data_IF_093562997040
#
_entry.id   IF_093562997040
#
_cell.length_a   1.000
_cell.length_b   1.000
_cell.length_c   1.000
_cell.angle_alpha   90.00
_cell.angle_beta   90.00
_cell.angle_gamma   90.00
#
_symmetry.space_group_name_H-M   'P 1'
#
loop_
_entity.id
_entity.type
_entity.pdbx_description
1 polymer ?
#
# COMPACT_ATOMS: atom_id res chain seq x y z
N UNK A 1 23.75 -11.78 -19.30
CA UNK A 1 22.14 -11.82 -19.72
C UNK A 1 21.35 -13.07 -19.19
N UNK A 2 21.38 -13.51 -18.21
CA UNK A 2 20.60 -14.66 -18.07
C UNK A 2 18.97 -14.09 -17.66
N UNK A 3 18.48 -14.66 -18.27
CA UNK A 3 16.66 -14.90 -18.03
C UNK A 3 15.98 -14.66 -17.24
N UNK A 4 15.29 -13.05 -17.24
CA UNK A 4 14.31 -12.04 -16.90
C UNK A 4 12.96 -13.01 -16.65
N UNK A 5 13.39 -14.19 -17.88
CA UNK A 5 11.62 -15.23 -18.14
C UNK A 5 11.87 -16.19 -17.04
N UNK A 6 12.53 -16.66 -16.29
CA UNK A 6 12.12 -17.61 -15.48
C UNK A 6 12.15 -16.45 -13.85
N UNK A 7 11.92 -15.42 -13.58
CA UNK A 7 11.91 -14.55 -12.17
C UNK A 7 10.31 -13.84 -12.30
N UNK A 8 9.53 -14.77 -12.74
CA UNK A 8 8.19 -14.60 -12.29
C UNK A 8 8.21 -15.82 -10.94
N UNK A 9 7.42 -15.40 -9.91
CA UNK A 9 7.64 -16.02 -8.75
C UNK A 9 5.86 -15.76 -8.81
N UNK A 10 4.92 -17.03 -8.69
CA UNK A 10 3.72 -17.01 -7.94
C UNK A 10 4.25 -17.31 -6.70
N UNK A 11 3.22 -16.36 -5.49
CA UNK A 11 3.34 -16.53 -4.41
C UNK A 11 1.76 -16.53 -4.04
N UNK A 12 1.38 -17.73 -3.67
CA UNK A 12 0.17 -18.41 -2.88
C UNK A 12 -0.24 -18.27 -1.39
N UNK A 13 -0.74 -16.94 -0.59
CA UNK A 13 -0.97 -16.98 0.22
C UNK A 13 -2.03 -18.36 1.23
N UNK A 14 -1.43 -19.38 0.98
CA UNK A 14 -2.41 -20.50 1.30
C UNK A 14 -1.33 -21.37 2.53
N UNK A 15 -0.60 -20.82 3.20
CA UNK A 15 0.70 -21.34 4.16
C UNK A 15 0.64 -22.88 4.28
N UNK A 16 0.92 -23.79 3.30
CA UNK A 16 1.06 -24.89 2.70
C UNK A 16 2.22 -25.24 1.82
N UNK A 17 2.52 -26.17 1.99
CA UNK A 17 3.66 -26.69 0.88
C UNK A 17 3.42 -26.75 -0.26
N UNK A 18 3.42 -26.01 -1.39
CA UNK A 18 2.55 -26.16 -3.21
C UNK A 18 3.40 -26.83 -4.05
N UNK A 19 4.98 -27.06 -3.33
CA UNK A 19 5.69 -27.52 -4.95
C UNK A 19 5.49 -28.77 -5.34
N UNK A 20 5.30 -30.09 -3.81
CA UNK A 20 5.28 -30.90 -4.12
C UNK A 20 4.08 -31.50 -5.25
N UNK A 21 2.72 -30.44 -4.93
CA UNK A 21 1.53 -31.17 -4.72
C UNK A 21 1.10 -30.28 -6.47
N UNK A 22 2.46 -29.73 -7.03
CA UNK A 22 2.13 -29.35 -8.50
C UNK A 22 2.61 -30.08 -9.51
N UNK A 23 3.79 -30.38 -8.74
CA UNK A 23 4.20 -31.76 -9.89
C UNK A 23 3.81 -32.79 -10.30
N UNK A 24 2.75 -33.41 -9.27
CA UNK A 24 2.12 -34.95 -8.39
C UNK A 24 0.85 -34.75 -9.45
N UNK A 25 0.16 -32.77 -9.99
CA UNK A 25 -0.80 -32.97 -10.36
C UNK A 25 -1.68 -32.57 -11.45
N UNK A 26 0.01 -32.43 -12.04
CA UNK A 26 0.14 -31.68 -13.26
C UNK A 26 0.76 -33.17 -14.28
N UNK A 27 0.78 -33.73 -13.80
CA UNK A 27 1.68 -34.95 -14.61
C UNK A 27 2.55 -34.23 -15.23
N UNK A 28 3.67 -33.49 -15.34
CA UNK A 28 4.97 -32.93 -15.15
C UNK A 28 5.45 -33.54 -14.89
N UNK A 29 6.38 -34.86 -15.33
CA UNK A 29 7.56 -35.10 -15.18
C UNK A 29 8.23 -35.06 -16.25
N UNK A 30 8.60 -33.80 -16.16
CA UNK A 30 9.60 -33.32 -17.20
C UNK A 30 11.27 -33.74 -16.69
N UNK A 31 11.32 -34.47 -17.59
CA UNK A 31 12.64 -34.89 -17.95
C UNK A 31 13.46 -33.58 -18.09
N UNK A 32 14.62 -33.89 -17.63
CA UNK A 32 15.45 -32.72 -17.96
C UNK A 32 15.43 -32.31 -19.28
N UNK A 33 15.27 -32.89 -20.35
CA UNK A 33 15.55 -32.42 -21.76
C UNK A 33 14.08 -31.87 -22.09
N UNK A 34 13.10 -32.18 -22.09
CA UNK A 34 11.81 -31.54 -21.97
C UNK A 34 11.81 -29.97 -21.24
N UNK A 35 12.45 -30.31 -20.12
CA UNK A 35 12.71 -28.68 -19.40
C UNK A 35 13.41 -28.04 -20.25
N UNK A 36 15.00 -28.24 -21.21
CA UNK A 36 16.26 -27.84 -21.28
C UNK A 36 15.33 -27.15 -22.95
N UNK A 37 14.45 -28.38 -23.62
CA UNK A 37 13.53 -27.62 -24.45
C UNK A 37 12.54 -26.43 -23.99
N UNK A 38 11.74 -25.84 -23.47
CA UNK A 38 10.82 -25.36 -23.16
C UNK A 38 12.11 -24.05 -22.71
N UNK A 39 12.85 -24.54 -21.65
CA UNK A 39 14.11 -22.98 -21.42
C UNK A 39 14.36 -22.64 -23.06
N UNK A 40 15.07 -23.44 -23.81
CA UNK A 40 15.27 -22.45 -25.09
C UNK A 40 14.09 -22.18 -26.02
N UNK A 41 13.05 -22.30 -25.84
CA UNK A 41 11.90 -21.69 -26.34
C UNK A 41 11.64 -20.64 -25.90
N UNK A 42 11.57 -20.82 -24.59
CA UNK A 42 11.39 -19.07 -24.12
C UNK A 42 12.05 -17.91 -23.89
N UNK A 43 13.79 -18.21 -24.40
CA UNK A 43 14.64 -17.48 -23.44
C UNK A 43 14.87 -17.12 -24.71
N UNK A 44 14.46 -16.76 -26.13
CA UNK A 44 14.39 -16.64 -27.33
C UNK A 44 13.57 -15.20 -27.31
N UNK A 45 14.13 -13.82 -27.42
CA UNK A 45 13.30 -12.85 -27.61
C UNK A 45 12.70 -12.45 -29.24
N UNK A 46 11.46 -13.20 -29.10
CA UNK A 46 10.78 -13.13 -30.29
C UNK A 46 9.72 -13.53 -30.00
N UNK A 47 8.70 -13.39 -31.21
CA UNK A 47 7.36 -13.53 -30.81
C UNK A 47 6.68 -14.86 -30.65
N UNK A 48 7.83 -15.92 -30.87
CA UNK A 48 7.52 -17.61 -30.72
C UNK A 48 7.95 -17.48 -29.40
N UNK A 49 8.82 -16.61 -28.49
CA UNK A 49 9.32 -16.67 -27.12
C UNK A 49 7.97 -16.70 -26.25
N UNK A 50 7.58 -15.22 -26.60
CA UNK A 50 6.24 -15.19 -26.22
C UNK A 50 5.40 -15.97 -25.92
N UNK A 51 4.74 -16.65 -27.07
CA UNK A 51 3.61 -17.53 -27.39
C UNK A 51 4.27 -18.84 -26.31
N UNK A 52 5.74 -19.49 -26.05
CA UNK A 52 5.71 -20.71 -25.84
C UNK A 52 5.84 -20.01 -24.05
N UNK A 53 6.04 -19.06 -23.65
CA UNK A 53 6.05 -18.64 -22.19
C UNK A 53 4.43 -18.59 -21.98
N UNK A 54 3.63 -18.08 -22.73
CA UNK A 54 2.07 -17.88 -22.18
C UNK A 54 1.56 -19.82 -22.35
N UNK A 55 2.27 -19.85 -22.92
CA UNK A 55 1.85 -21.50 -23.04
C UNK A 55 2.11 -22.41 -22.07
N UNK A 56 3.77 -21.79 -21.50
CA UNK A 56 3.83 -22.52 -20.05
C UNK A 56 3.26 -22.37 -18.90
N UNK A 57 2.97 -20.85 -18.87
CA UNK A 57 1.84 -20.17 -17.67
C UNK A 57 0.44 -20.39 -17.48
N UNK A 58 0.22 -20.52 -18.84
CA UNK A 58 -1.39 -20.47 -18.84
C UNK A 58 -1.71 -21.97 -18.00
N UNK A 59 -1.50 -23.14 -17.80
CA UNK A 59 -2.05 -24.30 -17.29
C UNK A 59 -1.38 -24.20 -15.48
N UNK A 60 -0.41 -23.76 -14.91
CA UNK A 60 -0.03 -23.19 -14.13
C UNK A 60 -0.88 -21.94 -13.28
N UNK A 61 -1.35 -20.99 -13.86
CA UNK A 61 -2.05 -20.52 -13.78
C UNK A 61 -3.81 -20.27 -13.62
N UNK A 62 -4.03 -20.95 -14.09
CA UNK A 62 -5.34 -21.86 -13.83
C UNK A 62 -5.16 -23.12 -12.97
N UNK A 63 -4.33 -24.07 -12.59
CA UNK A 63 -4.60 -24.96 -11.57
C UNK A 63 -4.20 -24.05 -10.14
N UNK A 64 -3.23 -22.79 -10.17
CA UNK A 64 -3.28 -21.98 -8.84
C UNK A 64 -4.53 -21.31 -8.67
N UNK A 65 -5.53 -20.68 -9.86
CA UNK A 65 -7.27 -20.62 -9.30
C UNK A 65 -7.39 -21.71 -9.03
N UNK A 66 -7.42 -22.26 -9.18
CA UNK A 66 -8.54 -24.00 -9.13
C UNK A 66 -8.00 -24.34 -7.27
N UNK A 67 -6.98 -23.99 -6.84
CA UNK A 67 -6.71 -24.03 -5.85
C UNK A 67 -6.33 -23.03 -4.57
N UNK A 68 -6.49 -21.43 -5.01
CA UNK A 68 -7.13 -20.83 -4.39
C UNK A 68 -8.48 -20.85 -3.70
N UNK A 69 -9.05 -20.53 -2.18
CA UNK A 69 -9.71 -20.28 -1.50
C UNK A 69 -10.92 -19.39 -2.07
N UNK A 70 -12.04 -19.34 -2.11
CA UNK A 70 -13.00 -18.13 -2.59
C UNK A 70 -12.74 -16.83 -2.30
N UNK A 71 -12.17 -16.46 -0.91
CA UNK A 71 -11.75 -15.15 -0.52
C UNK A 71 -10.24 -15.09 -1.00
N UNK A 72 -9.54 -16.46 -1.79
CA UNK A 72 -7.79 -16.17 -2.14
C UNK A 72 -7.61 -14.91 -2.43
N UNK A 73 -6.05 -14.64 -2.81
CA UNK A 73 -5.31 -13.71 -3.25
C UNK A 73 -4.25 -14.74 -3.99
N UNK A 74 -3.98 -14.21 -4.99
CA UNK A 74 -2.43 -14.06 -5.96
C UNK A 74 -1.70 -13.27 -6.28
N UNK A 75 -0.10 -12.88 -5.78
CA UNK A 75 0.92 -11.82 -6.45
C UNK A 75 1.29 -12.95 -6.83
N UNK A 76 1.75 -12.45 -8.05
CA UNK A 76 2.55 -12.84 -9.00
C UNK A 76 3.47 -11.49 -9.56
N UNK A 77 4.90 -12.06 -9.49
CA UNK A 77 5.90 -10.58 -9.65
C UNK A 77 6.22 -10.96 -10.92
N UNK A 78 6.70 -9.58 -11.90
CA UNK A 78 7.35 -10.19 -13.06
C UNK A 78 8.25 -8.64 -13.81
N UNK A 79 8.61 -8.91 -15.02
CA UNK A 79 9.33 -7.95 -15.14
C UNK A 79 8.84 -7.40 -16.57
N UNK A 80 9.82 -6.30 -17.46
CA UNK A 80 9.27 -5.57 -18.06
C UNK A 80 8.68 -6.54 -19.41
N UNK A 81 9.30 -7.41 -19.90
CA UNK A 81 9.46 -8.21 -20.73
C UNK A 81 8.48 -8.97 -21.15
N UNK A 82 7.45 -9.44 -19.91
CA UNK A 82 6.02 -9.95 -20.31
C UNK A 82 5.07 -9.51 -19.51
N UNK A 83 5.07 -8.38 -18.72
CA UNK A 83 4.09 -7.90 -17.87
C UNK A 83 2.61 -7.74 -18.71
N UNK A 84 3.04 -7.04 -19.68
CA UNK A 84 1.80 -7.08 -20.58
C UNK A 84 0.45 -8.50 -21.27
N UNK A 85 2.27 -9.56 -21.43
CA UNK A 85 1.08 -10.70 -21.50
C UNK A 85 0.57 -11.46 -20.75
N UNK A 86 1.29 -11.47 -19.31
CA UNK A 86 0.62 -11.90 -18.46
C UNK A 86 -0.61 -10.93 -17.50
N UNK A 87 -0.40 -9.83 -17.71
CA UNK A 87 -1.90 -9.22 -17.86
C UNK A 87 -2.95 -9.91 -17.94
N UNK A 88 -3.02 -9.70 -19.82
CA UNK A 88 -4.21 -10.33 -20.48
C UNK A 88 -4.27 -11.54 -20.14
N UNK A 89 -3.20 -12.19 -19.44
CA UNK A 89 -3.20 -13.81 -19.38
C UNK A 89 -4.17 -14.07 -18.05
N UNK A 90 -4.02 -13.66 -17.46
CA UNK A 90 -4.51 -13.09 -15.49
C UNK A 90 -5.48 -13.02 -15.88
N UNK A 91 -6.25 -11.68 -16.73
CA UNK A 91 -7.52 -11.04 -16.82
C UNK A 91 -8.50 -12.47 -17.55
N UNK A 92 -8.32 -13.26 -18.28
CA UNK A 92 -8.53 -14.43 -18.67
C UNK A 92 -8.85 -15.15 -17.91
N UNK A 93 -8.17 -15.60 -17.10
CA UNK A 93 -7.82 -16.84 -16.15
C UNK A 93 -9.05 -16.44 -15.07
N UNK A 94 -8.38 -15.66 -14.28
CA UNK A 94 -8.83 -14.35 -12.85
C UNK A 94 -10.44 -13.96 -12.99
N UNK A 95 -10.53 -13.30 -14.01
CA UNK A 95 -11.28 -12.65 -14.65
C UNK A 95 -10.21 -10.97 -14.38
N UNK A 96 -11.18 -9.87 -15.30
CA UNK A 96 -10.94 -8.47 -15.30
C UNK A 96 -11.29 -7.87 -14.50
N UNK A 97 -12.73 -8.08 -13.60
CA UNK A 97 -12.74 -7.45 -12.31
C UNK A 97 -12.19 -8.08 -11.31
N UNK A 98 -11.61 -9.05 -11.43
CA UNK A 98 -11.05 -9.52 -9.80
C UNK A 98 -9.45 -9.17 -9.82
N UNK A 99 -9.33 -8.27 -11.19
CA UNK A 99 -7.73 -7.65 -10.26
C UNK A 99 -8.46 -6.46 -9.84
N UNK A 100 -7.02 -6.82 -9.27
CA UNK A 100 -6.74 -5.53 -7.63
C UNK A 100 -5.45 -4.16 -8.03
N UNK A 101 -4.44 -4.78 -8.56
CA UNK A 101 -3.26 -3.83 -8.51
C UNK A 101 -2.56 -3.90 -9.34
N UNK A 102 -1.82 -3.13 -9.80
CA UNK A 102 0.12 -3.62 -10.31
C UNK A 102 0.90 -2.63 -9.61
N UNK A 103 1.34 -3.41 -8.73
CA UNK A 103 2.11 -2.60 -7.91
C UNK A 103 3.66 -2.80 -8.39
N UNK A 104 4.21 -1.38 -8.31
CA UNK A 104 5.30 -1.45 -8.65
C UNK A 104 6.07 -1.17 -7.40
N UNK A 105 7.66 -2.33 -7.59
CA UNK A 105 8.39 -2.82 -6.33
C UNK A 105 9.51 -2.11 -7.12
N UNK A 106 10.40 -1.34 -6.05
CA UNK A 106 11.73 -1.00 -6.16
C UNK A 106 12.53 -2.06 -5.96
N UNK A 107 13.07 -2.88 -6.99
CA UNK A 107 13.94 -4.05 -7.05
C UNK A 107 15.44 -3.61 -6.74
N UNK A 108 16.09 -2.56 -7.13
CA UNK A 108 17.38 -2.27 -7.10
C UNK A 108 17.39 -0.66 -6.89
N UNK A 109 17.80 -0.19 -5.88
CA UNK A 109 17.98 1.64 -5.61
C UNK A 109 19.14 2.18 -6.39
N UNK A 110 20.02 1.66 -6.89
CA UNK A 110 21.37 1.96 -7.85
C UNK A 110 20.90 2.21 -9.20
N UNK A 111 19.70 0.88 -9.49
CA UNK A 111 19.90 0.65 -11.12
C UNK A 111 20.69 0.25 -11.66
N UNK A 112 20.21 -0.84 -12.57
CA UNK A 112 20.98 -1.01 -13.42
C UNK A 112 21.14 -0.36 -14.93
N UNK A 113 21.83 0.04 -15.68
CA UNK A 113 21.54 0.68 -16.74
C UNK A 113 22.18 -0.09 -17.53
N UNK A 114 21.28 -0.81 -18.44
CA UNK A 114 21.05 -1.37 -19.74
C UNK A 114 21.06 -0.70 -21.03
N UNK A 115 20.28 0.22 -20.98
CA UNK A 115 20.56 1.05 -22.55
C UNK A 115 20.49 2.92 -22.50
N UNK A 116 19.38 3.26 -22.14
CA UNK A 116 19.33 4.75 -21.99
C UNK A 116 18.67 5.17 -20.51
N UNK A 117 18.20 4.35 -20.04
CA UNK A 117 17.45 4.55 -18.76
C UNK A 117 18.09 3.18 -17.69
N UNK A 118 18.40 3.39 -16.13
CA UNK A 118 18.34 2.50 -15.64
C UNK A 118 17.13 1.88 -15.24
N UNK A 119 16.89 0.81 -14.97
CA UNK A 119 16.04 0.05 -14.24
C UNK A 119 16.11 0.02 -12.50
N UNK A 120 15.45 0.32 -12.56
CA UNK A 120 15.35 0.18 -10.58
C UNK A 120 13.49 -0.64 -9.63
N UNK A 121 12.95 -0.82 -10.83
CA UNK A 121 11.83 -2.03 -10.47
C UNK A 121 11.28 -2.91 -10.87
N UNK A 122 10.38 -3.92 -10.56
CA UNK A 122 9.47 -4.81 -11.17
C UNK A 122 8.43 -4.39 -10.90
N UNK A 123 7.40 -5.58 -11.04
CA UNK A 123 5.77 -5.39 -11.82
C UNK A 123 5.35 -6.30 -10.20
N UNK A 124 4.45 -6.23 -9.57
CA UNK A 124 3.67 -7.14 -8.80
C UNK A 124 2.14 -7.15 -9.05
N UNK A 125 1.71 -8.16 -9.57
CA UNK A 125 0.15 -7.87 -10.15
C UNK A 125 -0.46 -8.77 -8.91
N UNK A 126 -1.54 -8.07 -8.46
CA UNK A 126 -2.46 -8.63 -7.65
C UNK A 126 -4.07 -9.12 -8.05
N UNK A 127 -4.50 -10.82 -7.95
CA UNK A 127 -5.58 -10.93 -8.10
C UNK A 127 -5.95 -11.49 -6.55
N UNK A 128 -7.86 -11.15 -6.73
CA UNK A 128 -8.49 -11.91 -6.17
C UNK A 128 -9.32 -13.25 -6.77
N UNK A 129 -9.16 -14.30 -6.11
CA UNK A 129 -10.37 -15.40 -6.91
C UNK A 129 -11.91 -15.13 -7.11
N UNK A 130 -12.09 -13.65 -6.30
CA UNK A 130 -14.19 -13.63 -6.14
C UNK A 130 -13.52 -11.73 -5.98
N UNK A 131 -14.66 -10.99 -6.97
CA UNK A 131 -14.61 -9.66 -6.69
C UNK A 131 -14.56 -9.02 -5.11
N UNK A 132 -16.05 -9.55 -4.42
CA UNK A 132 -16.18 -9.98 -3.12
C UNK A 132 -15.03 -9.69 -2.22
N UNK A 133 -13.90 -10.32 -2.51
CA UNK A 133 -12.87 -10.35 -1.43
C UNK A 133 -12.51 -9.42 -0.51
N UNK A 134 -12.39 -8.97 0.40
CA UNK A 134 -11.61 -7.39 1.30
C UNK A 134 -10.14 -8.26 1.29
N UNK A 135 -9.25 -7.30 1.46
CA UNK A 135 -7.77 -6.84 1.72
C UNK A 135 -8.10 -6.60 2.99
N UNK A 136 -7.34 -7.39 4.12
CA UNK A 136 -7.19 -7.08 5.01
C UNK A 136 -6.09 -5.17 5.23
N UNK A 137 -6.07 -4.41 6.18
CA UNK A 137 -5.45 -3.56 6.26
C UNK A 137 -4.18 -3.92 7.06
N UNK A 138 -3.39 -3.21 6.74
CA UNK A 138 -2.02 -3.36 7.41
C UNK A 138 -2.05 -2.69 8.51
N UNK A 139 -1.23 -3.13 9.68
CA UNK A 139 -1.64 -2.33 11.29
C UNK A 139 -0.17 -1.58 11.26
N UNK A 140 -0.40 -0.53 11.67
CA UNK A 140 0.89 0.94 11.79
C UNK A 140 1.02 0.28 13.56
N UNK A 141 2.79 0.35 13.55
CA UNK A 141 3.87 -0.17 14.44
C UNK A 141 3.50 0.34 15.84
N UNK A 142 3.82 0.07 16.27
CA UNK A 142 4.06 0.92 17.61
C UNK A 142 5.03 1.95 17.54
N UNK A 143 4.64 3.18 18.03
CA UNK A 143 5.45 4.59 18.10
C UNK A 143 4.92 5.50 16.91
N UNK A 144 4.15 4.58 15.94
CA UNK A 144 3.42 5.31 14.71
C UNK A 144 2.68 6.80 15.42
N UNK A 145 2.24 6.99 16.38
CA UNK A 145 1.66 7.71 17.76
C UNK A 145 2.64 8.66 17.96
N UNK A 146 2.50 9.77 17.58
CA UNK A 146 3.74 10.95 18.24
C UNK A 146 2.95 11.49 20.01
N UNK A 147 1.74 11.10 19.96
CA UNK A 147 0.97 11.87 20.73
C UNK A 147 -0.40 11.20 21.96
N UNK A 148 -0.31 10.94 22.87
CA UNK A 148 -1.07 10.50 23.69
C UNK A 148 -1.86 11.43 24.95
N UNK A 149 -3.18 10.88 24.56
CA UNK A 149 -4.21 11.05 25.84
C UNK A 149 -5.13 10.56 26.59
N UNK A 150 -6.52 10.59 26.85
CA UNK A 150 -7.23 9.91 28.06
C UNK A 150 -7.62 8.48 27.21
N UNK A 151 -8.02 9.16 26.25
CA UNK A 151 -8.52 7.90 25.48
C UNK A 151 -7.43 6.92 24.73
N UNK A 152 -6.21 7.22 24.00
CA UNK A 152 -5.21 6.70 23.39
C UNK A 152 -4.45 6.81 22.78
N UNK A 153 -3.31 6.35 22.08
CA UNK A 153 -2.26 7.57 21.10
C UNK A 153 -3.27 7.80 19.81
N UNK A 154 -2.75 8.70 19.37
CA UNK A 154 -3.15 9.74 18.19
C UNK A 154 -2.10 10.85 17.48
N UNK A 155 -1.94 10.23 16.06
CA UNK A 155 -1.79 11.51 14.94
C UNK A 155 -1.92 13.16 15.30
N UNK A 156 -1.50 13.66 15.38
CA UNK A 156 -2.38 15.39 15.31
C UNK A 156 -2.14 15.59 13.56
N UNK A 157 -3.15 15.78 13.34
CA UNK A 157 -3.71 16.28 11.70
C UNK A 157 -4.48 17.76 11.17
N UNK A 158 -4.02 18.54 10.96
CA UNK A 158 -4.86 19.93 10.38
C UNK A 158 -5.92 19.31 9.70
N UNK A 159 -6.90 20.51 10.36
CA UNK A 159 -8.46 19.92 10.04
C UNK A 159 -8.78 20.26 8.91
N UNK A 160 -8.29 22.08 8.24
CA UNK A 160 -7.99 22.15 6.90
C UNK A 160 -7.77 21.43 6.19
N UNK A 161 -8.09 21.19 4.94
CA UNK A 161 -8.07 20.02 3.25
C UNK A 161 -6.89 20.87 2.94
N UNK A 162 -5.42 20.71 2.50
CA UNK A 162 -4.31 21.01 2.23
C UNK A 162 -4.32 20.98 0.26
N UNK A 163 -5.44 19.68 -0.25
CA UNK A 163 -5.43 19.55 -1.58
C UNK A 163 -6.31 20.68 -1.90
N UNK A 164 -5.97 21.65 -2.90
CA UNK A 164 -5.98 23.16 -3.74
C UNK A 164 -7.28 22.86 -4.76
N UNK A 165 -7.27 21.48 -4.62
CA UNK A 165 -8.47 21.27 -5.78
C UNK A 165 -9.97 21.27 -4.78
N UNK A 166 -9.36 21.58 -3.52
CA UNK A 166 -11.34 21.42 -2.71
C UNK A 166 -11.03 22.61 -2.11
N UNK A 167 -12.47 23.68 -1.76
CA UNK A 167 -12.34 25.08 -1.57
C UNK A 167 -14.02 25.09 -1.40
N UNK A 168 -13.88 26.25 -0.87
CA UNK A 168 -15.25 26.73 -0.52
C UNK A 168 -15.85 26.95 -2.01
N UNK A 169 -15.61 26.99 -3.38
CA UNK A 169 -16.10 27.18 -4.34
C UNK A 169 -16.74 25.52 -4.61
N UNK A 170 -16.45 24.21 -4.54
CA UNK A 170 -16.73 23.15 -4.74
C UNK A 170 -17.84 22.18 -3.77
N UNK A 171 -17.10 22.91 -2.24
CA UNK A 171 -17.36 21.89 -1.18
C UNK A 171 -18.02 23.02 0.17
N UNK A 172 -19.25 24.05 -0.20
CA UNK A 172 -19.43 25.01 0.07
C UNK A 172 -19.95 24.47 1.86
N UNK A 173 -20.38 23.30 1.86
CA UNK A 173 -21.02 22.92 2.92
C UNK A 173 -19.91 22.13 4.35
N UNK A 174 -18.70 22.49 3.74
CA UNK A 174 -17.32 21.91 4.17
C UNK A 174 -16.63 23.35 5.19
N UNK A 175 -17.31 24.30 4.24
CA UNK A 175 -16.75 25.55 5.00
C UNK A 175 -17.45 26.48 6.06
N UNK A 176 -17.22 26.44 7.26
CA UNK A 176 -18.00 27.18 8.36
C UNK A 176 -17.29 27.21 9.46
N UNK A 177 -17.66 27.99 10.28
CA UNK A 177 -16.72 29.10 11.29
C UNK A 177 -16.31 27.35 12.76
N UNK A 178 -15.43 27.62 13.33
CA UNK A 178 -15.26 26.59 14.56
C UNK A 178 -15.06 27.51 15.52
N UNK A 179 -14.68 27.84 16.61
CA UNK A 179 -15.02 28.55 17.62
C UNK A 179 -13.97 27.71 18.91
N UNK A 180 -12.55 28.69 19.27
CA UNK A 180 -11.74 28.23 20.28
C UNK A 180 -12.30 28.79 21.61
N UNK A 181 -12.24 28.03 22.41
CA UNK A 181 -12.25 28.34 23.89
C UNK A 181 -9.98 29.01 24.38
N UNK A 182 -9.79 29.78 23.77
CA UNK A 182 -8.50 30.30 24.40
C UNK A 182 -7.91 30.21 25.56
N UNK A 183 -8.91 30.86 26.73
CA UNK A 183 -8.64 30.32 28.03
C UNK A 183 -8.50 28.90 28.22
N UNK A 184 -8.93 27.64 27.81
CA UNK A 184 -8.65 26.31 28.52
C UNK A 184 -7.56 25.64 27.54
N UNK A 185 -6.66 25.23 28.26
CA UNK A 185 -5.96 24.33 27.37
C UNK A 185 -5.64 23.38 28.58
N UNK A 186 -5.70 22.02 27.72
CA UNK A 186 -5.24 20.93 28.19
C UNK A 186 -3.46 20.72 28.63
N UNK A 187 -3.03 19.79 29.11
CA UNK A 187 -2.14 19.70 29.60
C UNK A 187 -1.00 18.68 28.19
N UNK A 188 -1.58 18.98 26.93
CA UNK A 188 -0.95 18.60 25.74
C UNK A 188 -1.08 19.89 24.99
N UNK A 189 -1.68 20.85 25.51
CA UNK A 189 -1.81 22.04 24.72
C UNK A 189 -2.38 21.91 23.58
N UNK A 190 -3.61 21.75 24.17
CA UNK A 190 -5.13 21.71 23.26
C UNK A 190 -6.31 22.15 23.99
N UNK A 191 -7.10 23.31 22.85
CA UNK A 191 -8.19 23.76 23.56
C UNK A 191 -9.15 23.04 22.75
N UNK A 192 -10.52 23.15 23.64
CA UNK A 192 -11.43 22.76 23.18
C UNK A 192 -12.45 23.64 22.18
N UNK A 193 -13.46 23.27 21.55
CA UNK A 193 -13.72 24.13 20.16
C UNK A 193 -15.15 23.61 20.34
N UNK A 194 -16.11 24.20 19.41
CA UNK A 194 -17.52 24.54 19.44
C UNK A 194 -17.86 24.67 17.87
N UNK A 195 -19.00 24.64 17.58
CA UNK A 195 -19.77 25.58 16.56
C UNK A 195 -20.32 26.63 16.66
N UNK A 196 -20.34 26.58 18.13
CA UNK A 196 -21.15 27.94 18.34
C UNK A 196 -20.72 29.15 18.78
N UNK A 197 -20.56 30.33 18.29
CA UNK A 197 -19.67 31.53 19.51
C UNK A 197 -20.63 31.85 20.78
N UNK A 198 -19.64 31.97 21.45
CA UNK A 198 -19.76 32.08 23.43
C UNK A 198 -18.66 32.96 23.45
N UNK A 199 -18.93 33.28 24.76
CA UNK A 199 -18.04 33.85 25.48
C UNK A 199 -16.89 33.47 26.17
N UNK A 200 -17.11 32.44 25.67
CA UNK A 200 -15.80 31.04 26.06
C UNK A 200 -15.09 30.74 24.83
N UNK A 201 -16.23 30.49 23.95
CA UNK A 201 -15.41 30.32 22.57
C UNK A 201 -15.75 31.04 21.65
N UNK A 202 -14.69 32.24 22.27
CA UNK A 202 -14.26 33.22 21.47
C UNK A 202 -13.48 33.40 20.21
N UNK A 203 -12.85 32.89 20.04
CA UNK A 203 -11.91 32.60 18.87
C UNK A 203 -12.06 31.73 17.60
N UNK A 204 -12.62 32.66 16.61
CA UNK A 204 -12.89 32.43 15.41
C UNK A 204 -12.24 31.80 14.39
N UNK A 205 -12.05 30.45 13.98
CA UNK A 205 -10.75 29.94 12.37
C UNK A 205 -12.15 29.79 11.84
N UNK A 206 -11.78 29.93 10.12
CA UNK A 206 -12.07 29.11 8.89
C UNK A 206 -11.33 28.35 8.38
N UNK A 207 -11.26 27.95 7.17
CA UNK A 207 -10.69 27.05 6.91
C UNK A 207 -9.84 28.18 5.49
N UNK A 208 -8.79 28.62 6.02
CA UNK A 208 -8.10 29.63 5.00
C UNK A 208 -6.83 28.89 4.76
N UNK A 209 -6.10 28.96 3.86
CA UNK A 209 -4.60 28.42 3.47
C UNK A 209 -3.95 29.97 3.97
N UNK A 210 -2.93 29.27 3.90
CA UNK A 210 -1.44 30.04 4.25
C UNK A 210 -0.95 31.88 3.56
N UNK A 211 -2.21 31.96 2.42
CA UNK A 211 -2.23 32.76 1.78
C UNK A 211 -3.69 34.11 1.87
N UNK A 212 -4.18 33.08 2.58
CA UNK A 212 -6.03 33.95 3.22
C UNK A 212 -6.99 33.39 2.06
N UNK A 213 -6.77 32.70 1.02
CA UNK A 213 -7.75 32.03 0.62
C UNK A 213 -8.57 30.81 1.08
N UNK A 214 -9.99 30.81 0.66
CA UNK A 214 -11.15 29.74 1.26
C UNK A 214 -10.30 28.62 0.63
N UNK A 215 -10.08 27.59 1.56
CA UNK A 215 -10.19 26.42 1.34
C UNK A 215 -11.58 25.55 2.06
N UNK A 216 -11.56 24.54 2.76
CA UNK A 216 -12.45 23.75 3.82
C UNK A 216 -12.09 22.87 4.49
N UNK A 217 -12.96 22.54 5.11
CA UNK A 217 -12.89 21.55 6.45
C UNK A 217 -12.69 20.36 5.95
N UNK A 218 -12.16 19.17 6.59
CA UNK A 218 -12.00 17.40 5.93
C UNK A 218 -13.05 16.97 6.34
N UNK A 219 -14.08 17.28 7.43
CA UNK A 219 -15.17 17.04 8.25
C UNK A 219 -16.20 17.77 8.12
N UNK A 220 -17.23 17.58 7.87
CA UNK A 220 -19.11 17.89 7.64
C UNK A 220 -18.93 18.86 9.39
N UNK A 221 -19.79 19.10 9.48
CA UNK A 221 -20.55 19.45 10.94
C UNK A 221 -21.35 18.51 11.37
N UNK A 222 -21.95 17.47 10.80
CA UNK A 222 -22.17 16.58 11.75
C UNK A 222 -21.28 15.32 12.41
N UNK A 223 -20.24 15.00 11.43
CA UNK A 223 -18.96 14.53 11.58
C UNK A 223 -18.47 15.14 13.22
N UNK A 224 -18.25 16.43 13.01
CA UNK A 224 -17.32 17.28 14.09
C UNK A 224 -18.36 17.02 15.02
N UNK A 225 -19.77 17.35 15.39
CA UNK A 225 -20.97 17.65 16.44
C UNK A 225 -20.70 15.83 17.43
N UNK A 226 -20.49 14.98 16.41
CA UNK A 226 -20.30 13.43 16.38
C UNK A 226 -19.01 12.96 17.35
N UNK A 227 -18.08 14.28 17.27
CA UNK A 227 -16.45 13.69 17.71
C UNK A 227 -15.92 14.98 18.65
N UNK A 228 -16.74 15.99 19.02
CA UNK A 228 -16.09 16.77 19.49
C UNK A 228 -17.22 16.63 21.15
N UNK A 229 -16.37 17.06 21.80
CA UNK A 229 -16.54 17.65 23.07
C UNK A 229 -16.00 18.58 24.03
N UNK A 230 -17.13 19.60 23.81
CA UNK A 230 -16.49 21.16 23.91
C UNK A 230 -16.17 21.21 25.42
N UNK A 231 -16.49 20.52 26.36
CA UNK A 231 -16.19 20.60 27.82
C UNK A 231 -14.71 19.98 28.01
N UNK A 232 -14.25 19.07 27.09
CA UNK A 232 -13.31 18.30 27.79
C UNK A 232 -12.29 17.68 26.68
N UNK A 233 -11.25 18.67 25.81
CA UNK A 233 -10.32 18.57 24.91
C UNK A 233 -9.77 17.46 25.16
N UNK A 234 -9.30 16.22 26.27
CA UNK A 234 -9.03 14.93 26.14
C UNK A 234 -9.45 13.94 25.86
N UNK A 235 -10.70 14.18 25.56
CA UNK A 235 -11.51 12.91 25.18
C UNK A 235 -12.64 13.72 23.46
N UNK A 236 -11.83 14.70 23.15
CA UNK A 236 -12.26 15.42 22.20
C UNK A 236 -11.31 14.68 21.07
N UNK A 237 -11.59 14.16 19.60
CA UNK A 237 -11.11 14.17 18.87
C UNK A 237 -10.97 15.58 17.64
N UNK A 238 -11.42 16.51 18.08
CA UNK A 238 -11.63 17.58 17.67
C UNK A 238 -10.73 18.91 18.33
N UNK A 239 -9.95 19.55 18.31
CA UNK A 239 -9.17 20.48 19.09
C UNK A 239 -8.83 21.21 18.36
N UNK A 240 -8.33 22.63 19.04
CA UNK A 240 -8.21 23.72 19.12
C UNK A 240 -6.51 23.59 19.15
N UNK A 241 -5.37 23.94 18.18
CA UNK A 241 -3.77 24.35 19.23
C UNK A 241 -3.60 25.92 18.90
N UNK A 242 -2.83 26.57 19.51
CA UNK A 242 -2.22 27.88 19.56
C UNK A 242 -0.87 27.52 18.44
N UNK A 243 -0.63 28.24 17.51
CA UNK A 243 0.12 27.81 16.94
C UNK A 243 1.73 28.89 16.83
N UNK A 244 2.84 28.65 16.69
CA UNK A 244 3.88 29.65 17.15
C UNK A 244 4.31 31.12 17.11
N UNK A 245 3.34 31.27 15.66
CA UNK A 245 2.98 32.53 15.02
C UNK A 245 1.67 33.12 15.80
N UNK A 246 1.26 32.66 16.94
CA UNK A 246 0.35 33.24 18.35
C UNK A 246 -1.29 32.66 17.75
N UNK A 247 -1.39 32.44 16.42
CA UNK A 247 -2.47 32.28 15.78
C UNK A 247 -2.98 30.82 16.34
N UNK A 248 -4.74 30.36 15.81
CA UNK A 248 -5.16 29.17 16.23
C UNK A 248 -5.29 28.26 15.16
N UNK A 249 -4.91 27.26 15.14
CA UNK A 249 -5.21 26.14 14.27
C UNK A 249 -6.36 24.96 14.71
N UNK A 250 -7.59 24.28 14.13
CA UNK A 250 -7.82 23.15 14.05
C UNK A 250 -7.69 21.87 13.85
N UNK A 251 -7.62 21.04 14.36
CA UNK A 251 -6.64 19.74 14.50
C UNK A 251 -7.70 18.49 15.05
N UNK A 252 -7.56 17.62 13.89
CA UNK A 252 -7.77 16.49 14.13
C UNK A 252 -6.97 15.48 14.83
N UNK A 253 -7.47 14.67 16.12
CA UNK A 253 -6.70 13.54 16.78
C UNK A 253 -7.03 12.04 16.09
N UNK A 254 -6.46 11.78 15.48
CA UNK A 254 -6.28 11.07 14.23
C UNK A 254 -5.77 9.77 14.60
N UNK A 255 -6.97 8.48 15.17
CA UNK A 255 -6.65 7.21 16.16
C UNK A 255 -6.80 6.11 15.27
N UNK A 256 -6.98 6.29 13.67
CA UNK A 256 -6.77 4.98 13.34
C UNK A 256 -5.72 3.98 12.82
N UNK A 257 -5.67 2.98 13.72
CA UNK A 257 -4.32 1.73 13.87
C UNK A 257 -4.24 1.17 12.92
N UNK A 258 -4.71 1.54 11.63
CA UNK A 258 -4.52 0.42 10.42
C UNK A 258 -4.96 1.12 9.43
N UNK A 259 -3.99 1.75 7.80
CA UNK A 259 -4.03 1.68 6.90
C UNK A 259 -4.02 0.90 5.44
N UNK A 260 -4.38 0.88 4.22
CA UNK A 260 -4.28 0.47 3.13
C UNK A 260 -2.98 0.55 2.73
N UNK A 261 -2.42 -0.36 2.22
CA UNK A 261 -1.20 -0.50 1.69
C UNK A 261 -1.39 -0.02 0.00
N UNK A 262 -0.18 0.62 -0.13
CA UNK A 262 0.15 1.66 -1.51
C UNK A 262 0.58 0.93 -2.95
N UNK A 263 0.16 1.40 -3.46
CA UNK A 263 0.91 0.48 -4.72
C UNK A 263 2.43 0.87 -5.56
N UNK A 264 3.00 1.52 -5.00
CA UNK A 264 4.09 1.69 -5.08
C UNK A 264 5.23 1.23 -4.19
N UNK A 265 5.93 0.27 -3.91
CA UNK A 265 6.59 -0.33 -3.17
C UNK A 265 8.23 -0.08 -3.04
N UNK A 266 8.94 1.10 -2.08
CA UNK A 266 10.58 1.18 -2.14
C UNK A 266 10.91 1.14 -0.85
N UNK A 267 12.25 1.00 -0.52
CA UNK A 267 12.30 0.92 0.89
C UNK A 267 12.17 1.87 1.93
N UNK A 268 12.22 3.33 0.77
CA UNK A 268 11.58 4.49 2.33
C UNK A 268 10.29 4.25 2.42
N UNK A 269 9.08 3.33 1.81
CA UNK A 269 7.88 4.14 2.25
C UNK A 269 7.80 3.22 3.16
N UNK A 270 8.47 2.05 3.17
CA UNK A 270 8.34 0.94 4.63
C UNK A 270 8.75 1.44 5.92
N UNK A 271 10.32 2.56 5.33
CA UNK A 271 11.02 3.24 6.52
C UNK A 271 9.94 4.33 6.63
N UNK A 272 9.49 5.06 5.88
CA UNK A 272 8.40 6.27 6.55
C UNK A 272 7.24 5.25 7.65
N UNK A 273 6.73 4.14 7.13
CA UNK A 273 5.54 3.54 7.99
C UNK A 273 6.73 2.66 9.25
N UNK A 274 7.74 2.60 9.65
CA UNK A 274 7.97 1.89 10.43
C UNK A 274 9.58 2.96 10.59
N UNK A 275 9.17 4.39 11.28
CA UNK A 275 10.04 5.15 11.57
C UNK A 275 10.33 4.19 13.01
N UNK A 276 12.04 3.38 13.07
CA UNK A 276 12.66 2.75 14.62
C UNK A 276 11.69 0.85 14.20
N UNK A 277 12.76 0.52 13.54
CA UNK A 277 13.05 -0.88 13.62
C UNK A 277 13.92 -1.10 12.50
N UNK A 278 15.28 -0.80 13.00
CA UNK A 278 16.58 -1.34 11.64
C UNK A 278 16.45 -3.19 10.97
N UNK A 279 15.78 -3.21 12.25
CA UNK A 279 15.98 -5.33 11.84
C UNK A 279 15.06 -5.98 11.32
N UNK A 280 13.85 -5.51 10.90
CA UNK A 280 12.93 -6.64 10.46
C UNK A 280 12.69 -7.05 8.81
N UNK A 281 13.30 -5.58 8.16
CA UNK A 281 13.85 -5.54 6.45
C UNK A 281 15.36 -5.57 5.97
N UNK A 282 16.39 -5.69 7.41
CA UNK A 282 17.31 -6.32 6.40
C UNK A 282 17.07 -7.58 5.96
N UNK A 283 16.59 -8.53 7.35
CA UNK A 283 16.34 -10.18 6.53
C UNK A 283 15.12 -10.34 5.06
N UNK A 284 14.41 -8.94 4.94
CA UNK A 284 13.65 -9.24 3.55
C UNK A 284 14.30 -8.38 2.57
N UNK A 285 15.86 -7.96 2.57
CA UNK A 285 15.70 -7.89 1.28
C UNK A 285 15.20 -8.57 -0.02
N UNK A 286 14.25 -8.64 -0.82
CA UNK A 286 13.91 -9.13 -1.91
C UNK A 286 15.06 -8.93 -2.81
N UNK A 287 16.11 -9.30 -2.58
CA UNK A 287 17.02 -9.01 -4.02
C UNK A 287 17.22 -10.28 -4.74
N UNK A 288 17.10 -9.99 -6.46
CA UNK A 288 16.76 -11.35 -6.85
C UNK A 288 18.11 -12.30 -6.42
N UNK A 289 19.14 -11.93 -6.47
CA UNK A 289 20.33 -12.97 -6.04
C UNK A 289 20.25 -13.11 -4.12
N UNK A 290 19.66 -12.88 -3.76
CA UNK A 290 18.94 -13.91 -2.28
C UNK A 290 17.90 -14.88 -2.62
N UNK A 291 16.83 -14.75 -3.38
CA UNK A 291 15.89 -16.03 -3.99
C UNK A 291 16.75 -16.77 -4.90
N UNK A 292 18.36 -16.38 -5.77
CA UNK A 292 18.70 -17.62 -5.87
C UNK A 292 20.00 -18.00 -5.24
N UNK A 293 20.39 -17.79 -4.29
CA UNK A 293 21.04 -18.33 -2.81
C UNK A 293 19.89 -19.21 -2.11
N UNK A 294 19.01 -18.53 -1.97
CA UNK A 294 18.03 -19.94 -1.02
C UNK A 294 17.32 -20.94 -1.81
N UNK A 295 17.27 -20.89 -2.83
CA UNK A 295 16.83 -22.04 -3.70
C UNK A 295 18.05 -22.70 -4.13
N UNK A 296 19.25 -22.50 -4.28
CA UNK A 296 20.44 -23.14 -4.01
C UNK A 296 20.48 -23.95 -2.74
N UNK A 297 20.42 -23.14 -1.40
CA UNK A 297 20.60 -23.95 -0.37
C UNK A 297 19.22 -25.07 -0.01
N UNK A 298 18.36 -24.60 -0.77
CA UNK A 298 17.30 -26.19 -0.88
C UNK A 298 17.58 -26.88 -2.13
N UNK A 299 18.62 -27.00 -3.02
CA UNK A 299 19.14 -27.51 -3.75
C UNK A 299 18.68 -27.89 -5.11
N UNK A 300 17.70 -26.59 -5.10
CA UNK A 300 17.44 -26.19 -6.40
C UNK A 300 18.63 -25.50 -7.18
N UNK A 301 19.39 -25.16 -7.23
CA UNK A 301 20.58 -23.78 -7.56
C UNK A 301 20.53 -24.11 -9.59
N UNK A 302 20.39 -25.37 -9.30
CA UNK A 302 20.26 -25.90 -10.88
C UNK A 302 19.19 -26.22 -11.55
N UNK A 303 18.09 -25.89 -11.42
CA UNK A 303 16.84 -25.79 -12.01
C UNK A 303 16.89 -24.21 -12.77
N UNK A 304 17.05 -23.36 -12.13
CA UNK A 304 17.16 -21.95 -12.71
C UNK A 304 17.95 -21.39 -13.34
N UNK A 305 19.45 -22.14 -13.56
CA UNK A 305 20.60 -21.23 -14.10
C UNK A 305 20.57 -21.21 -15.23
#
# INVERSE_FOLDING_TARGET
NKDATLRSRIMLCTGECFEKDIEEKLGFNTDAEAAKRIHKMISRKTSRSHAAWLTFMYPRLKLARDLMKDHGVIFISIDDNEQANLKILCDEIFGEENFVANIIVQSNKRGQTYKQLAKTHEYLFLYTKEIDTVLNELQKTDGSFKRKDSIGDFEERELRNRNPKYGRFNRPNLFYPIYINPKKMDSCGYSPVSLKKSNLFSQEILPLNSEGEESCWRWSTQKFVANNNEDNSMISDVVGRKKENGSFGCYEKYRKGTFKAKTIWYENIVGDLIEEEDDIWEETKVITEQGSRELGDYGMGGVFD
#
